data_IF_301828487189
#
_entry.id   IF_301828487189
#
_cell.length_a   1.000
_cell.length_b   1.000
_cell.length_c   1.000
_cell.angle_alpha   90.00
_cell.angle_beta   90.00
_cell.angle_gamma   90.00
#
_symmetry.space_group_name_H-M   'P 1'
#
loop_
_entity.id
_entity.type
_entity.pdbx_description
1 polymer ?
#
# COMPACT_ATOMS: atom_id res chain seq x y z
N UNK A 1 -18.00 -8.03 -13.15
CA UNK A 1 -18.62 -6.97 -11.83
C UNK A 1 -18.32 -5.81 -12.05
N UNK A 2 -19.19 -4.50 -11.58
CA UNK A 2 -19.20 -2.97 -11.64
C UNK A 2 -18.43 -2.88 -10.02
N UNK A 3 -17.12 -2.44 -10.35
CA UNK A 3 -16.83 -2.18 -9.30
C UNK A 3 -17.59 -0.59 -8.34
N UNK A 4 -17.78 -0.69 -7.02
CA UNK A 4 -18.34 -0.11 -6.28
C UNK A 4 -18.63 1.35 -6.99
N UNK A 5 -19.38 2.65 -6.63
CA UNK A 5 -18.72 3.76 -7.47
C UNK A 5 -18.12 4.46 -6.02
N UNK A 6 -17.14 4.57 -5.64
CA UNK A 6 -16.10 4.85 -4.44
C UNK A 6 -16.07 6.61 -4.26
N UNK A 7 -16.50 7.40 -5.19
CA UNK A 7 -15.99 8.61 -6.08
C UNK A 7 -17.22 9.47 -5.29
N UNK A 8 -18.08 8.92 -4.73
CA UNK A 8 -19.36 10.10 -4.33
C UNK A 8 -19.53 9.67 -2.57
N UNK A 9 -18.18 8.74 -2.03
CA UNK A 9 -18.84 8.43 -0.74
C UNK A 9 -17.68 9.59 0.32
N UNK A 10 -18.08 10.18 0.82
CA UNK A 10 -17.50 11.28 2.09
C UNK A 10 -16.77 10.38 3.05
N UNK A 11 -17.12 9.15 3.54
CA UNK A 11 -16.36 7.81 4.02
C UNK A 11 -16.71 6.67 3.81
N UNK A 12 -15.31 5.89 3.80
CA UNK A 12 -15.93 4.30 3.40
C UNK A 12 -17.08 3.73 3.91
N UNK A 13 -17.55 2.82 3.43
CA UNK A 13 -18.48 1.73 4.00
C UNK A 13 -17.19 0.57 4.90
N UNK A 14 -17.24 1.31 6.01
CA UNK A 14 -16.75 0.19 6.71
C UNK A 14 -17.56 0.44 7.84
N UNK A 15 -17.88 -1.07 8.04
CA UNK A 15 -18.91 -1.77 8.88
C UNK A 15 -18.54 -1.39 10.09
N UNK A 16 -19.42 -0.56 10.77
CA UNK A 16 -19.07 0.15 12.32
C UNK A 16 -19.25 -1.60 13.23
N UNK A 17 -20.20 -2.31 12.11
CA UNK A 17 -20.63 -3.34 13.17
C UNK A 17 -20.54 -4.69 14.24
N UNK A 18 -18.84 -4.24 14.00
CA UNK A 18 -18.35 -5.36 14.87
C UNK A 18 -18.48 -4.40 16.21
N UNK A 19 -19.37 -4.64 16.73
CA UNK A 19 -19.49 -4.28 18.47
C UNK A 19 -17.94 -4.27 19.30
N UNK A 20 -17.67 -3.17 19.49
CA UNK A 20 -17.27 -2.98 21.17
C UNK A 20 -17.94 -1.49 21.53
N UNK A 21 -19.12 -1.28 21.21
CA UNK A 21 -19.89 -0.55 22.06
C UNK A 21 -20.35 -1.60 23.57
N UNK A 22 -19.39 -1.78 24.03
CA UNK A 22 -19.23 -1.66 25.57
C UNK A 22 -17.87 -1.55 26.21
N UNK A 23 -17.51 -0.14 26.36
CA UNK A 23 -17.11 -0.12 27.08
C UNK A 23 -16.73 1.95 26.49
N UNK A 24 -16.71 2.76 27.42
CA UNK A 24 -16.15 4.11 27.48
C UNK A 24 -14.60 4.49 26.82
N UNK A 25 -13.52 3.06 26.24
CA UNK A 25 -12.66 3.67 25.57
C UNK A 25 -12.33 4.40 24.91
N UNK A 26 -11.56 5.10 24.64
CA UNK A 26 -11.53 6.56 23.36
C UNK A 26 -11.32 5.65 22.29
N UNK A 27 -11.93 5.92 20.88
CA UNK A 27 -11.33 5.74 19.77
C UNK A 27 -9.90 5.94 19.30
N UNK A 28 -9.01 4.30 19.50
CA UNK A 28 -7.51 4.32 18.96
C UNK A 28 -7.80 4.90 17.66
N UNK A 29 -6.80 6.07 17.71
CA UNK A 29 -6.26 6.63 16.04
C UNK A 29 -5.03 6.13 15.82
N UNK A 30 -4.55 5.75 14.58
CA UNK A 30 -3.24 5.67 14.20
C UNK A 30 -2.93 6.43 13.16
N UNK A 31 -1.64 7.30 13.34
CA UNK A 31 -1.06 8.28 12.36
C UNK A 31 0.13 7.52 11.76
N UNK A 32 -0.37 7.29 10.31
CA UNK A 32 0.95 7.11 9.16
C UNK A 32 1.00 7.90 8.79
N UNK A 33 2.61 8.11 8.84
CA UNK A 33 3.23 9.39 8.21
C UNK A 33 4.45 9.12 7.38
N UNK A 34 5.14 9.51 6.21
CA UNK A 34 6.29 9.65 5.93
C UNK A 34 6.37 11.14 5.66
N UNK A 35 8.31 11.36 5.11
CA UNK A 35 8.44 12.57 5.07
C UNK A 35 7.27 13.91 4.30
N UNK A 36 7.09 13.85 2.98
CA UNK A 36 6.37 14.59 2.52
C UNK A 36 4.98 14.17 2.52
N UNK A 37 4.59 12.81 2.78
CA UNK A 37 2.89 12.67 2.92
C UNK A 37 2.35 11.92 1.21
N UNK A 38 3.53 12.05 0.50
CA UNK A 38 3.17 12.00 -0.92
C UNK A 38 3.53 10.45 -1.65
N UNK A 39 4.08 9.93 -1.44
CA UNK A 39 4.37 8.14 -1.63
C UNK A 39 4.60 7.05 -0.57
N UNK A 40 5.26 7.40 0.31
CA UNK A 40 5.69 5.71 0.84
C UNK A 40 4.30 5.56 2.15
N UNK A 41 3.78 6.47 2.83
CA UNK A 41 2.42 6.61 3.75
C UNK A 41 1.26 6.39 2.77
N UNK A 42 0.88 7.13 1.70
CA UNK A 42 -0.32 6.71 1.28
C UNK A 42 -0.07 5.43 0.38
N UNK A 43 1.26 4.56 0.09
CA UNK A 43 1.08 3.38 -0.62
C UNK A 43 0.67 2.47 0.74
N UNK A 44 1.09 2.50 2.24
CA UNK A 44 0.49 1.84 2.97
C UNK A 44 -0.88 2.24 2.94
N UNK A 45 -1.40 3.33 3.03
CA UNK A 45 -3.11 3.71 3.19
C UNK A 45 -3.53 2.89 2.35
N UNK A 46 -3.19 3.14 1.00
CA UNK A 46 -3.52 1.99 -0.13
C UNK A 46 -3.83 0.85 -0.22
N UNK A 47 -2.54 0.26 0.04
CA UNK A 47 -2.47 -1.25 0.54
C UNK A 47 -3.41 -2.17 1.48
N UNK A 48 -3.60 -1.40 2.29
CA UNK A 48 -4.59 -1.30 3.80
C UNK A 48 -5.79 -1.49 3.14
N UNK A 49 -6.28 -0.38 2.30
CA UNK A 49 -7.96 -0.31 2.17
C UNK A 49 -8.14 -1.31 0.93
N UNK A 50 -6.76 -1.41 0.07
CA UNK A 50 -7.07 -2.69 -0.77
C UNK A 50 -7.48 -3.99 -0.04
N UNK A 51 -6.77 -4.51 0.76
CA UNK A 51 -6.97 -5.39 1.36
C UNK A 51 -8.42 -5.25 2.39
N UNK A 52 -8.87 -4.29 2.93
CA UNK A 52 -9.94 -4.25 4.27
C UNK A 52 -11.22 -4.26 3.37
N UNK A 53 -11.03 -3.60 2.43
CA UNK A 53 -12.65 -3.45 1.85
C UNK A 53 -12.82 -4.06 0.57
N UNK A 54 -11.44 -4.61 -0.18
CA UNK A 54 -11.36 -5.69 -1.63
C UNK A 54 -11.90 -4.70 -2.69
N UNK A 55 -11.19 -3.54 -2.54
CA UNK A 55 -11.73 -2.61 -3.45
C UNK A 55 -10.18 -2.58 -4.53
N UNK A 56 -10.22 -2.10 -6.04
CA UNK A 56 -8.95 -2.30 -6.51
C UNK A 56 -8.11 -1.03 -6.18
N UNK A 57 -6.75 -1.04 -6.93
CA UNK A 57 -6.10 -0.27 -6.55
C UNK A 57 -6.03 1.22 -7.08
N UNK A 58 -6.79 1.30 -8.06
CA UNK A 58 -6.83 2.66 -8.96
C UNK A 58 -8.14 3.38 -7.57
N UNK A 59 -9.28 2.61 -7.22
CA UNK A 59 -10.61 3.08 -6.65
C UNK A 59 -9.67 3.40 -5.08
N UNK A 60 -8.74 2.76 -4.49
CA UNK A 60 -7.98 3.16 -3.40
C UNK A 60 -7.20 3.96 -3.71
N UNK A 61 -6.70 4.57 -4.62
CA UNK A 61 -5.40 5.62 -4.61
C UNK A 61 -6.67 6.82 -5.15
N UNK A 62 -7.73 6.79 -5.48
CA UNK A 62 -8.30 8.05 -5.71
C UNK A 62 -9.33 8.57 -4.45
N UNK A 63 -9.79 7.50 -3.82
CA UNK A 63 -10.12 7.87 -2.51
C UNK A 63 -9.21 8.69 -1.28
N UNK A 64 -7.93 8.12 -1.52
CA UNK A 64 -6.24 8.81 -0.66
C UNK A 64 -6.53 9.89 -1.31
N UNK A 65 -6.43 10.19 -2.24
CA UNK A 65 -6.48 11.77 -3.48
C UNK A 65 -7.60 12.81 -2.95
N UNK A 66 -8.43 11.76 -2.52
CA UNK A 66 -10.06 12.87 -2.86
C UNK A 66 -9.76 13.34 -1.23
N UNK A 67 -9.10 12.73 -0.14
CA UNK A 67 -9.19 12.81 1.47
C UNK A 67 -7.81 13.56 1.47
N UNK A 68 -7.31 13.87 0.40
CA UNK A 68 -5.82 14.50 0.81
C UNK A 68 -5.57 15.66 -0.30
N UNK A 69 -6.50 16.15 -0.71
CA UNK A 69 -6.58 17.41 -1.79
C UNK A 69 -5.38 17.74 -1.94
N UNK A 70 -4.74 18.31 -0.70
CA UNK A 70 -3.59 19.59 -0.69
C UNK A 70 -2.02 18.60 -0.92
N UNK A 71 -2.42 17.95 -0.94
CA UNK A 71 -1.16 16.66 -1.23
C UNK A 71 -0.99 16.17 -2.60
N UNK A 72 -0.07 16.10 -3.31
CA UNK A 72 -0.11 15.57 -4.53
C UNK A 72 0.34 14.05 -4.24
N UNK A 73 -0.34 12.95 -4.18
CA UNK A 73 -0.58 11.66 -3.63
C UNK A 73 0.27 11.20 -4.86
N UNK A 74 1.36 10.37 -5.14
CA UNK A 74 1.39 9.97 -5.97
C UNK A 74 2.80 8.97 -5.16
N UNK A 75 2.24 7.59 -5.35
CA UNK A 75 3.37 6.17 -4.97
C UNK A 75 4.23 6.33 -6.49
N UNK A 76 5.63 5.96 -6.00
CA UNK A 76 6.32 5.63 -6.62
C UNK A 76 6.52 4.77 -8.05
N UNK A 77 6.76 4.20 -8.72
CA UNK A 77 6.03 3.43 -9.86
C UNK A 77 6.69 1.91 -9.37
N UNK A 78 7.64 2.18 -8.42
CA UNK A 78 7.68 0.55 -7.63
C UNK A 78 7.20 0.50 -6.73
N UNK A 79 6.53 1.72 -5.92
CA UNK A 79 5.52 1.16 -4.99
C UNK A 79 4.28 0.78 -5.53
N UNK A 80 3.66 1.20 -6.61
CA UNK A 80 2.45 0.92 -7.59
C UNK A 80 2.92 -0.67 -8.27
N UNK A 81 4.14 -0.51 -8.50
CA UNK A 81 4.24 -2.03 -8.74
C UNK A 81 3.45 -3.27 -7.88
N UNK A 82 4.25 -3.21 -6.49
CA UNK A 82 4.01 -3.77 -5.15
C UNK A 82 2.90 -4.32 -5.13
N UNK A 83 2.15 -2.99 -4.72
CA UNK A 83 0.84 -2.53 -4.52
C UNK A 83 0.03 -3.26 -5.77
N UNK A 84 0.24 -3.55 -7.07
CA UNK A 84 -0.59 -4.57 -7.99
C UNK A 84 -0.28 -5.66 -7.36
N UNK A 85 1.20 -5.92 -7.36
CA UNK A 85 1.44 -7.57 -7.23
C UNK A 85 0.76 -8.35 -5.67
N UNK A 86 0.26 -7.00 -4.87
CA UNK A 86 -0.17 -7.17 -3.66
C UNK A 86 -1.60 -7.48 -3.59
N UNK A 87 -1.87 -7.34 -4.99
CA UNK A 87 -3.82 -7.58 -5.23
C UNK A 87 -3.53 -8.40 -5.84
N UNK A 88 -3.03 -9.10 -7.01
CA UNK A 88 -2.20 -10.25 -7.86
C UNK A 88 -2.11 -11.21 -6.63
N UNK A 89 -1.55 -11.24 -5.31
CA UNK A 89 -1.56 -12.53 -4.71
C UNK A 89 -2.49 -12.85 -3.66
N UNK A 90 -3.37 -11.74 -3.66
CA UNK A 90 -4.71 -12.00 -3.02
C UNK A 90 -4.59 -11.46 -1.24
N UNK A 91 -3.12 -10.72 -1.29
CA UNK A 91 -3.04 -10.14 0.03
C UNK A 91 -2.34 -11.35 0.77
N UNK A 92 -2.03 -11.84 0.01
CA UNK A 92 -0.86 -13.40 0.71
C UNK A 92 0.20 -13.66 -0.45
N UNK A 93 1.28 -13.10 0.27
CA UNK A 93 2.43 -13.88 -0.80
C UNK A 93 3.37 -15.14 -0.78
N UNK A 94 2.82 -15.47 0.36
CA UNK A 94 3.17 -17.06 0.14
C UNK A 94 2.43 -18.04 0.01
N UNK A 95 2.32 -19.37 -0.52
CA UNK A 95 1.67 -20.32 -0.71
C UNK A 95 1.71 -21.75 0.55
N UNK A 96 2.65 -21.24 1.22
CA UNK A 96 2.83 -22.00 2.68
C UNK A 96 2.73 -21.41 3.89
N UNK A 97 2.36 -21.75 5.08
CA UNK A 97 2.53 -21.38 6.39
C UNK A 97 3.74 -21.03 6.62
N UNK A 98 4.90 -21.90 6.00
CA UNK A 98 6.34 -21.43 6.59
C UNK A 98 6.89 -20.27 6.17
N UNK A 99 6.23 -19.76 5.10
CA UNK A 99 6.68 -18.77 3.82
C UNK A 99 7.86 -18.98 3.30
N UNK A 100 8.14 -20.04 3.11
CA UNK A 100 9.09 -20.89 1.92
C UNK A 100 8.94 -20.29 0.39
N UNK A 101 7.86 -20.82 0.15
CA UNK A 101 7.35 -20.94 -1.04
C UNK A 101 6.71 -19.53 -1.61
N UNK A 102 7.27 -18.66 -2.03
CA UNK A 102 6.53 -16.96 -3.07
C UNK A 102 5.40 -17.59 -3.75
N UNK A 103 3.94 -17.31 -3.77
CA UNK A 103 3.29 -17.13 -4.60
C UNK A 103 3.62 -16.28 -6.34
N UNK A 104 3.39 -17.18 -7.34
CA UNK A 104 3.78 -17.10 -8.33
C UNK A 104 4.10 -15.34 -9.12
N UNK A 105 3.23 -14.19 -8.93
CA UNK A 105 3.60 -13.28 -9.33
C UNK A 105 4.51 -12.00 -7.81
N UNK A 106 4.51 -12.62 -7.02
CA UNK A 106 5.80 -11.75 -5.78
C UNK A 106 7.15 -12.53 -6.54
N UNK A 107 7.10 -13.86 -6.77
CA UNK A 107 8.58 -15.18 -7.55
C UNK A 107 8.88 -14.12 -8.44
N UNK A 108 7.89 -13.57 -9.74
CA UNK A 108 8.39 -12.84 -10.58
C UNK A 108 8.99 -11.40 -10.39
N UNK A 109 8.13 -10.91 -9.51
CA UNK A 109 8.56 -9.42 -9.00
C UNK A 109 10.19 -9.41 -7.90
N UNK A 110 10.01 -10.62 -7.51
CA UNK A 110 11.90 -10.94 -7.06
C UNK A 110 12.84 -10.78 -7.98
N UNK A 111 12.38 -11.68 -8.67
CA UNK A 111 13.40 -11.61 -10.01
C UNK A 111 13.73 -10.85 -10.88
N UNK A 112 12.83 -10.42 -11.20
CA UNK A 112 13.12 -8.74 -11.86
C UNK A 112 13.70 -7.47 -11.16
N UNK A 113 13.31 -8.24 -9.62
CA UNK A 113 13.91 -6.30 -8.89
C UNK A 113 15.84 -7.32 -8.73
N UNK A 114 16.00 -8.61 -8.74
CA UNK A 114 17.37 -8.86 -8.41
C UNK A 114 18.52 -8.67 -9.92
N UNK A 115 17.28 -8.69 -10.97
CA UNK A 115 18.03 -8.56 -12.29
C UNK A 115 18.68 -6.85 -12.54
N UNK A 116 17.07 -6.05 -12.00
CA UNK A 116 17.47 -4.50 -12.43
C UNK A 116 18.83 -4.55 -10.93
N UNK A 117 18.94 -4.82 -9.80
CA UNK A 117 19.57 -4.36 -8.43
C UNK A 117 20.97 -5.04 -9.34
N UNK A 118 20.93 -6.00 -10.17
CA UNK A 118 22.82 -7.03 -10.44
C UNK A 118 22.46 -5.89 -11.55
N UNK A 119 22.01 -5.16 -12.58
CA UNK A 119 22.42 -4.13 -13.64
C UNK A 119 23.15 -2.87 -13.16
N UNK A 120 22.62 -2.41 -11.97
CA UNK A 120 22.72 -1.42 -11.25
C UNK A 120 24.37 -1.27 -10.55
N UNK A 121 24.52 -2.68 -9.67
CA UNK A 121 26.02 -3.00 -9.18
C UNK A 121 25.34 -2.84 -8.02
N UNK A 122 23.99 -3.09 -7.66
CA UNK A 122 23.45 -2.64 -6.39
C UNK A 122 23.24 -4.06 -5.27
N UNK A 123 22.87 -3.85 -4.41
CA UNK A 123 22.85 -5.54 -3.22
C UNK A 123 21.22 -4.85 -2.95
N UNK A 124 20.57 -3.60 -3.06
CA UNK A 124 19.35 -3.06 -2.09
C UNK A 124 19.03 -3.57 -0.61
N UNK A 125 20.53 -3.06 -0.20
CA UNK A 125 20.44 -3.22 1.57
C UNK A 125 21.20 -1.96 1.80
N UNK A 126 21.55 -1.16 0.45
CA UNK A 126 22.25 0.29 0.56
C UNK A 126 21.53 1.26 1.31
N UNK A 127 22.48 1.88 2.31
CA UNK A 127 21.68 2.58 3.28
C UNK A 127 21.23 3.93 2.46
N UNK A 128 20.08 4.14 3.32
CA UNK A 128 19.26 5.46 2.87
C UNK A 128 19.68 6.52 2.80
N UNK A 129 20.60 6.59 2.07
CA UNK A 129 21.18 8.03 1.88
C UNK A 129 20.28 9.17 2.08
N UNK A 130 20.36 10.08 3.33
CA UNK A 130 19.68 11.35 3.00
C UNK A 130 20.00 11.96 1.72
N UNK A 131 19.49 12.55 0.94
CA UNK A 131 19.58 13.12 -0.12
C UNK A 131 19.81 14.59 0.33
N UNK A 132 21.68 14.40 0.18
CA UNK A 132 22.43 15.63 0.46
C UNK A 132 22.05 16.85 -0.50
N UNK A 133 21.14 17.76 0.28
CA UNK A 133 20.64 19.07 -0.32
C UNK A 133 22.42 19.40 -0.63
N UNK A 134 22.62 19.19 -1.65
CA UNK A 134 23.92 19.86 -2.21
C UNK A 134 23.28 21.41 -1.98
N UNK A 135 23.68 21.95 -1.35
CA UNK A 135 23.58 23.64 -1.23
C UNK A 135 23.94 24.34 -2.64
#
# INVERSE_FOLDING_TARGET
>A
MASPDFSSLSSLPIDHNTTDKLCGAPSEAILIHCDLGVSRSPTIIIAYLMRKLRIQQLDALNFVKSKQPKLRVKPSPNFTRQVQVWEEVGYQIWEDEDRAIPKAPYKAFLEDRAALLENLGLTGNEPLAPLSLSS
#
